data_IF_301340769822
#
_entry.id   IF_301340769822
#
_cell.length_a   1.000
_cell.length_b   1.000
_cell.length_c   1.000
_cell.angle_alpha   90.00
_cell.angle_beta   90.00
_cell.angle_gamma   90.00
#
_symmetry.space_group_name_H-M   'P 1'
#
loop_
_entity.id
_entity.type
_entity.pdbx_description
1 polymer ?
#
# COMPACT_ATOMS: atom_id res chain seq x y z
N UNK A 1 62.48 -27.19 -25.68
CA UNK A 1 62.33 -27.46 -26.87
C UNK A 1 61.08 -28.17 -26.79
N UNK A 2 59.65 -27.34 -26.62
CA UNK A 2 58.70 -27.10 -28.38
C UNK A 2 58.13 -28.23 -28.81
N UNK A 3 56.97 -28.69 -28.57
CA UNK A 3 55.67 -27.97 -29.08
C UNK A 3 54.36 -29.06 -28.91
N UNK A 4 53.55 -27.96 -29.04
CA UNK A 4 51.86 -28.59 -29.38
C UNK A 4 51.36 -29.69 -29.34
N UNK A 5 49.75 -30.29 -29.38
CA UNK A 5 48.69 -29.38 -29.47
C UNK A 5 47.83 -29.95 -29.52
N UNK A 6 46.70 -29.39 -28.74
CA UNK A 6 45.27 -30.08 -28.69
C UNK A 6 44.39 -29.62 -27.61
N UNK A 7 43.25 -28.59 -28.31
CA UNK A 7 42.21 -27.84 -28.23
C UNK A 7 41.18 -28.66 -27.78
N UNK A 8 40.33 -28.68 -26.41
CA UNK A 8 39.03 -29.24 -26.75
C UNK A 8 38.06 -28.32 -25.70
N UNK A 9 37.55 -27.33 -26.25
CA UNK A 9 36.55 -26.66 -25.90
C UNK A 9 35.40 -26.95 -25.12
N UNK A 10 34.88 -26.77 -23.92
CA UNK A 10 33.79 -26.99 -23.13
C UNK A 10 33.39 -25.49 -23.05
N UNK A 11 32.42 -25.16 -23.42
CA UNK A 11 31.64 -23.90 -23.39
C UNK A 11 30.69 -23.94 -22.37
N UNK A 12 30.69 -23.83 -21.06
CA UNK A 12 29.74 -23.31 -20.03
C UNK A 12 29.37 -22.02 -20.31
N UNK A 13 28.27 -21.59 -20.96
CA UNK A 13 27.64 -20.29 -20.82
C UNK A 13 26.74 -20.60 -19.91
N UNK A 14 26.89 -19.59 -18.80
CA UNK A 14 25.30 -18.80 -18.37
C UNK A 14 26.20 -17.20 -17.83
N UNK A 15 26.35 -16.43 -18.65
CA UNK A 15 25.78 -15.35 -18.22
C UNK A 15 24.32 -15.32 -17.38
N UNK A 16 23.83 -15.58 -16.14
CA UNK A 16 22.70 -14.85 -15.54
C UNK A 16 22.81 -13.54 -15.03
N UNK A 17 22.72 -13.11 -15.91
CA UNK A 17 21.79 -11.71 -15.83
C UNK A 17 21.42 -10.65 -14.55
N UNK A 18 21.36 -9.96 -14.53
CA UNK A 18 21.69 -9.16 -13.44
C UNK A 18 20.20 -8.50 -13.13
N UNK A 19 19.75 -8.64 -14.13
CA UNK A 19 18.07 -8.73 -13.77
C UNK A 19 16.98 -9.01 -12.79
N UNK A 20 17.48 -9.98 -12.60
CA UNK A 20 16.87 -11.69 -11.61
C UNK A 20 16.94 -11.01 -10.00
N UNK A 21 17.80 -10.21 -10.19
CA UNK A 21 18.25 -9.76 -9.02
C UNK A 21 16.85 -8.41 -8.59
N UNK A 22 16.59 -8.08 -9.27
CA UNK A 22 15.65 -6.79 -9.08
C UNK A 22 14.22 -7.25 -8.74
N UNK A 23 13.59 -8.29 -9.13
CA UNK A 23 12.52 -8.50 -9.37
C UNK A 23 12.30 -9.02 -7.45
N UNK A 24 12.97 -9.36 -7.10
CA UNK A 24 12.54 -10.04 -5.69
C UNK A 24 12.80 -9.37 -3.90
N UNK A 25 13.52 -7.56 -4.42
CA UNK A 25 13.54 -6.75 -3.79
C UNK A 25 11.99 -6.26 -3.56
N UNK A 26 10.87 -6.46 -4.02
CA UNK A 26 10.12 -5.88 -3.78
C UNK A 26 8.91 -7.12 -3.51
N UNK A 27 8.71 -7.81 -2.27
CA UNK A 27 7.57 -8.49 -2.08
C UNK A 27 8.12 -8.44 -0.51
N UNK A 28 7.40 -7.57 0.29
CA UNK A 28 7.08 -7.34 1.30
C UNK A 28 8.81 -6.38 2.36
N UNK A 29 8.83 -5.39 1.66
CA UNK A 29 9.25 -4.19 2.28
C UNK A 29 8.34 -3.48 4.07
N UNK A 30 9.21 -3.86 4.80
CA UNK A 30 8.66 -3.67 5.84
C UNK A 30 8.27 -1.83 5.95
N UNK A 31 9.18 -1.06 4.69
CA UNK A 31 9.11 0.31 4.48
C UNK A 31 7.97 0.89 3.71
N UNK A 32 7.23 1.92 4.00
CA UNK A 32 5.94 2.64 3.26
C UNK A 32 7.05 3.31 1.77
N UNK A 33 6.60 3.19 0.78
CA UNK A 33 6.86 3.92 -0.25
C UNK A 33 6.27 5.39 0.46
N UNK A 34 7.17 6.29 0.96
CA UNK A 34 6.86 7.69 1.44
C UNK A 34 6.57 8.79 0.23
N UNK A 35 6.69 8.71 -0.89
CA UNK A 35 6.39 9.19 -2.57
C UNK A 35 5.34 8.92 -2.55
N UNK A 36 4.34 8.12 -1.54
CA UNK A 36 3.15 8.35 -1.68
C UNK A 36 2.30 9.72 -1.19
N UNK A 37 3.11 10.38 -0.23
CA UNK A 37 2.52 11.04 0.68
C UNK A 37 2.28 12.36 -0.10
N UNK A 38 3.27 12.29 -1.51
CA UNK A 38 2.84 13.63 -2.77
C UNK A 38 1.34 13.69 -3.68
N UNK A 39 1.04 11.84 -2.94
CA UNK A 39 -0.12 11.97 -3.86
C UNK A 39 -1.46 11.78 -2.88
N UNK A 40 -1.12 12.78 -1.44
CA UNK A 40 -2.60 12.90 -0.48
C UNK A 40 -2.64 14.25 -1.13
N UNK A 41 -4.19 13.86 -1.36
CA UNK A 41 -4.53 15.27 -1.54
C UNK A 41 -4.97 15.85 -0.15
N UNK A 42 -4.60 17.51 0.17
CA UNK A 42 -4.97 17.98 1.77
C UNK A 42 -3.95 17.22 2.57
N UNK A 43 -2.82 16.78 2.38
CA UNK A 43 -2.18 16.07 3.78
C UNK A 43 -2.24 16.45 5.05
N UNK A 44 -1.88 18.00 4.97
CA UNK A 44 -2.38 18.52 6.15
C UNK A 44 -3.55 18.48 7.34
N UNK A 45 -4.33 17.72 6.82
CA UNK A 45 -5.37 17.29 7.86
C UNK A 45 -5.00 16.16 8.42
N UNK A 46 -4.37 15.28 7.87
CA UNK A 46 -3.91 13.51 8.54
C UNK A 46 -2.20 13.98 9.48
N UNK A 47 -3.14 13.32 10.56
CA UNK A 47 -2.05 13.08 11.82
C UNK A 47 -1.57 11.99 11.96
N UNK A 48 -0.18 11.77 11.41
CA UNK A 48 0.55 10.56 11.63
C UNK A 48 0.63 10.40 13.46
N UNK A 49 0.09 9.03 13.35
CA UNK A 49 -0.09 8.01 14.56
C UNK A 49 1.29 7.68 14.93
N UNK A 50 2.43 6.99 14.15
CA UNK A 50 3.38 6.32 14.07
C UNK A 50 4.90 6.71 13.12
N UNK A 51 5.93 6.25 13.86
CA UNK A 51 7.11 7.27 13.01
C UNK A 51 6.77 6.13 11.71
N UNK A 52 6.81 4.99 11.95
CA UNK A 52 7.26 3.90 10.54
C UNK A 52 5.83 3.61 10.35
N UNK A 53 5.56 2.86 9.32
CA UNK A 53 4.52 2.18 8.62
C UNK A 53 3.90 1.09 9.53
N UNK A 54 2.44 1.12 9.69
CA UNK A 54 2.47 -0.64 10.64
C UNK A 54 1.94 -1.54 8.80
N UNK A 55 2.16 -2.90 9.57
CA UNK A 55 1.47 -3.91 8.44
C UNK A 55 0.45 -4.29 9.17
N UNK A 56 -0.58 -4.70 8.79
CA UNK A 56 -1.73 -5.03 9.85
C UNK A 56 -2.66 -6.35 8.42
N UNK A 57 -3.28 -7.15 9.71
CA UNK A 57 -4.30 -8.24 8.69
C UNK A 57 -5.53 -8.43 8.60
N UNK A 58 -6.03 -8.69 7.81
CA UNK A 58 -7.81 -8.53 8.07
C UNK A 58 -8.48 -8.87 6.70
N UNK A 59 -9.57 -8.26 6.75
CA UNK A 59 -10.64 -8.78 5.16
C UNK A 59 -11.03 -7.73 4.79
N UNK A 60 -10.77 -7.63 3.51
CA UNK A 60 -11.53 -6.68 2.47
C UNK A 60 -13.38 -6.40 3.18
N UNK A 61 -13.25 -5.16 3.52
CA UNK A 61 -14.98 -4.60 3.38
C UNK A 61 -15.74 -4.15 1.89
N UNK A 62 -16.77 -3.44 2.24
CA UNK A 62 -16.78 -2.43 0.66
C UNK A 62 -15.79 -1.34 0.63
N UNK A 63 -15.86 -1.55 -0.90
CA UNK A 63 -14.58 -0.39 -1.33
C UNK A 63 -15.96 0.39 -2.35
N UNK A 64 -15.37 2.15 -2.22
CA UNK A 64 -16.15 3.13 -3.47
C UNK A 64 -15.09 3.98 -3.70
N UNK A 65 -15.12 4.08 -4.70
CA UNK A 65 -14.55 5.57 -5.05
C UNK A 65 -14.54 6.90 -4.69
N UNK A 66 -13.56 7.62 -4.44
CA UNK A 66 -13.85 8.86 -4.01
C UNK A 66 -13.44 10.13 -4.73
N UNK A 67 -14.12 11.04 -4.68
CA UNK A 67 -13.78 12.51 -5.88
C UNK A 67 -12.45 12.70 -5.69
N UNK A 68 -11.40 12.69 -4.77
CA UNK A 68 -10.08 12.81 -4.93
C UNK A 68 -9.01 11.89 -6.06
N UNK A 69 -9.63 10.63 -5.93
CA UNK A 69 -9.46 9.76 -6.87
C UNK A 69 -9.05 8.54 -6.14
N UNK A 70 -9.04 8.72 -4.95
CA UNK A 70 -8.86 7.46 -4.16
C UNK A 70 -9.55 6.58 -3.93
N UNK A 71 -9.11 5.35 -3.80
CA UNK A 71 -10.28 4.54 -2.83
C UNK A 71 -10.73 4.89 -1.03
N UNK A 72 -12.01 4.80 -0.99
CA UNK A 72 -12.26 4.26 0.34
C UNK A 72 -12.74 3.07 0.72
N UNK A 73 -12.04 1.89 1.66
CA UNK A 73 -12.53 0.88 1.42
C UNK A 73 -12.11 0.31 2.72
N UNK A 74 -13.35 -0.18 3.09
CA UNK A 74 -13.65 -0.70 4.77
C UNK A 74 -12.84 -1.67 5.03
N UNK A 75 -12.05 -2.06 6.01
CA UNK A 75 -10.68 -3.23 6.46
C UNK A 75 -11.08 -3.50 7.89
N UNK A 76 -12.24 -4.71 7.73
CA UNK A 76 -12.07 -5.76 9.08
C UNK A 76 -10.83 -6.36 9.23
N UNK A 77 -10.49 -5.44 10.50
CA UNK A 77 -8.91 -5.84 11.00
C UNK A 77 -9.22 -7.80 11.85
N UNK A 78 -8.05 -8.07 11.58
CA UNK A 78 -8.39 -9.73 12.40
C UNK A 78 -8.91 -9.45 13.96
N UNK A 79 -9.04 -10.62 14.80
CA UNK A 79 -9.21 -10.04 16.07
C UNK A 79 -8.56 -10.18 16.89
N UNK A 80 -6.68 -9.38 16.64
CA UNK A 80 -5.74 -9.62 17.50
C UNK A 80 -6.04 -8.63 18.43
N UNK A 81 -5.80 -8.85 19.62
CA UNK A 81 -5.82 -8.08 20.98
C UNK A 81 -4.86 -6.64 20.41
N UNK A 82 -4.00 -6.64 19.64
CA UNK A 82 -2.75 -5.85 19.25
C UNK A 82 -3.73 -4.77 18.49
N UNK A 83 -4.10 -5.33 17.55
CA UNK A 83 -5.25 -4.33 16.26
C UNK A 83 -6.35 -3.68 17.08
N UNK A 84 -6.93 -4.10 17.90
CA UNK A 84 -8.59 -3.23 18.73
C UNK A 84 -7.53 -2.13 19.09
N UNK A 85 -6.49 -1.44 19.42
CA UNK A 85 -5.76 -0.08 19.98
C UNK A 85 -5.30 0.56 18.64
N UNK A 86 -5.85 -0.04 17.45
CA UNK A 86 -5.77 0.58 16.04
C UNK A 86 -7.15 1.69 15.96
N UNK A 87 -7.99 1.19 16.46
CA UNK A 87 -9.76 1.62 16.14
C UNK A 87 -9.74 2.81 17.24
N UNK A 88 -10.12 3.91 16.43
CA UNK A 88 -10.96 4.59 17.88
C UNK A 88 -12.28 5.02 17.81
N UNK A 89 -13.18 5.80 18.95
CA UNK A 89 -14.33 5.62 18.38
C UNK A 89 -15.03 6.24 17.64
N UNK A 90 -14.22 6.55 16.75
CA UNK A 90 -15.10 7.18 15.34
C UNK A 90 -15.17 6.35 14.75
N UNK A 91 -14.35 5.38 13.88
CA UNK A 91 -14.26 3.80 13.60
C UNK A 91 -15.20 3.37 14.34
N UNK A 92 -15.47 3.18 15.15
CA UNK A 92 -15.99 2.11 16.00
C UNK A 92 -17.71 2.69 15.80
N UNK A 93 -17.95 3.91 15.79
CA UNK A 93 -19.51 4.29 15.32
C UNK A 93 -19.68 4.50 14.46
N UNK A 94 -18.72 5.26 13.82
CA UNK A 94 -19.41 5.74 11.99
C UNK A 94 -18.64 5.34 11.03
N UNK A 95 -17.91 3.72 11.49
CA UNK A 95 -17.38 2.85 10.29
C UNK A 95 -17.30 1.57 10.73
N UNK A 96 -18.46 1.10 11.30
CA UNK A 96 -19.01 -0.01 11.81
C UNK A 96 -17.48 -0.85 12.59
N UNK A 97 -16.53 -0.30 13.17
CA UNK A 97 -15.37 -1.07 13.64
C UNK A 97 -14.34 -1.09 12.48
N UNK A 98 -14.82 -0.73 11.12
CA UNK A 98 -13.47 -0.58 10.55
C UNK A 98 -12.41 0.37 10.50
N UNK A 99 -11.20 -0.50 10.08
CA UNK A 99 -10.08 0.65 10.13
C UNK A 99 -10.70 1.13 8.22
N UNK A 100 -10.03 2.07 8.19
CA UNK A 100 -10.42 2.73 6.65
C UNK A 100 -8.95 3.04 5.94
N UNK A 101 -9.01 2.10 4.83
CA UNK A 101 -7.80 2.07 3.69
C UNK A 101 -7.82 3.22 2.68
N UNK A 102 -7.17 3.78 2.60
CA UNK A 102 -7.15 4.89 1.04
C UNK A 102 -5.86 4.88 0.17
N UNK A 103 -5.78 3.77 -0.72
CA UNK A 103 -5.27 3.79 -1.51
C UNK A 103 -5.14 4.65 -2.08
N UNK A 104 -4.29 5.35 -3.04
CA UNK A 104 -4.32 6.87 -3.47
C UNK A 104 -4.29 6.37 -4.72
N UNK A 105 -4.71 7.98 -5.93
CA UNK A 105 -5.18 8.23 -6.84
C UNK A 105 -5.16 6.32 -7.97
N UNK A 106 -6.43 5.86 -7.36
CA UNK A 106 -6.56 4.50 -8.31
C UNK A 106 -7.43 5.00 -9.02
N UNK A 107 -8.17 6.06 -9.22
CA UNK A 107 -10.09 6.63 -10.05
C UNK A 107 -8.92 8.06 -10.60
N UNK A 108 -9.60 8.29 -11.89
CA UNK A 108 -10.14 9.69 -12.24
C UNK A 108 -10.60 10.35 -11.43
N UNK A 109 -9.63 11.64 -10.97
CA UNK A 109 -10.05 12.80 -9.90
C UNK A 109 -11.33 13.39 -10.44
N UNK A 110 -12.03 13.54 -10.02
CA UNK A 110 -13.45 14.47 -10.54
C UNK A 110 -13.78 16.05 -9.62
N UNK A 111 -12.97 15.96 -8.16
CA UNK A 111 -12.61 16.87 -7.42
C UNK A 111 -11.86 18.09 -8.14
N UNK A 112 -12.08 19.41 -8.86
CA UNK A 112 -10.96 20.04 -9.31
C UNK A 112 -9.27 19.96 -8.08
N UNK A 113 -9.81 20.58 -7.12
CA UNK A 113 -8.89 20.90 -6.19
C UNK A 113 -7.69 19.79 -5.78
N UNK A 114 -8.51 18.59 -6.15
CA UNK A 114 -7.51 17.66 -6.07
C UNK A 114 -6.51 16.99 -7.30
N UNK A 115 -6.96 17.38 -8.63
CA UNK A 115 -6.20 17.21 -9.83
C UNK A 115 -4.46 16.88 -9.88
N UNK A 116 -4.55 17.93 -9.08
CA UNK A 116 -2.50 17.90 -9.16
C UNK A 116 -2.13 16.92 -8.30
N UNK A 117 -2.35 16.40 -7.09
CA UNK A 117 -1.96 15.35 -6.21
C UNK A 117 -1.55 14.02 -7.42
N UNK A 118 -2.90 13.98 -7.91
CA UNK A 118 -2.74 12.41 -9.13
C UNK A 118 -2.25 12.55 -10.65
N UNK A 119 -1.61 13.82 -10.73
CA UNK A 119 -0.92 14.65 -11.93
C UNK A 119 -0.27 13.12 -12.32
N UNK A 120 0.25 12.85 -13.63
CA UNK A 120 0.89 11.93 -13.90
C UNK A 120 1.88 10.88 -13.07
N UNK A 121 0.45 10.61 -12.55
CA UNK A 121 0.45 9.19 -11.32
C UNK A 121 -0.12 8.37 -12.09
N UNK A 122 0.42 6.86 -12.03
CA UNK A 122 -0.26 5.33 -12.05
C UNK A 122 0.44 4.62 -10.88
N UNK A 123 -0.81 4.27 -10.09
CA UNK A 123 -0.63 3.01 -9.11
C UNK A 123 -0.34 1.83 -9.37
N UNK A 124 0.59 1.44 -8.54
CA UNK A 124 0.88 -0.17 -9.07
C UNK A 124 0.28 -1.09 -8.33
N UNK A 125 -0.68 -0.55 -7.30
CA UNK A 125 -1.12 -1.17 -6.40
C UNK A 125 -2.77 -1.51 -6.99
N UNK A 126 -3.44 -3.09 -6.77
CA UNK A 126 -4.43 -3.00 -6.82
C UNK A 126 -5.15 -3.22 -5.63
N UNK A 127 -6.87 -3.35 -5.09
CA UNK A 127 -7.46 -3.18 -3.58
C UNK A 127 -8.21 -5.08 -4.18
N UNK A 128 -7.80 -5.40 -3.76
CA UNK A 128 -8.57 -7.19 -3.92
C UNK A 128 -9.65 -6.86 -3.72
N UNK A 129 -10.45 -7.82 -3.97
CA UNK A 129 -12.05 -8.10 -4.13
C UNK A 129 -12.65 -8.33 -2.54
N UNK A 130 -13.68 -7.28 -2.18
CA UNK A 130 -14.38 -7.81 -0.75
C UNK A 130 -14.92 -9.08 -0.58
N UNK A 131 -14.38 -9.64 0.72
CA UNK A 131 -14.63 -10.56 1.49
C UNK A 131 -12.83 -11.44 0.92
N UNK A 132 -11.79 -11.06 0.59
CA UNK A 132 -10.66 -11.75 0.29
C UNK A 132 -9.56 -11.02 1.98
N UNK A 133 -9.35 -12.05 2.08
CA UNK A 133 -8.05 -11.91 3.54
C UNK A 133 -6.83 -11.47 3.04
N UNK A 134 -6.41 -10.27 3.62
CA UNK A 134 -4.77 -9.74 3.39
C UNK A 134 -4.45 -8.82 4.39
N UNK A 135 -3.02 -8.74 4.01
CA UNK A 135 -2.06 -8.37 4.42
C UNK A 135 -1.56 -6.80 3.85
N UNK A 136 -2.04 -5.38 4.49
CA UNK A 136 -1.65 -4.22 4.20
C UNK A 136 -0.89 -3.85 4.90
N UNK A 137 0.20 -2.69 4.10
CA UNK A 137 1.33 -2.16 4.30
C UNK A 137 1.03 -0.40 4.22
N UNK A 138 1.03 1.03 5.19
CA UNK A 138 0.82 1.64 5.01
C UNK A 138 1.38 2.62 6.13
N UNK A 139 0.89 3.98 5.96
CA UNK A 139 1.05 5.06 7.08
C UNK A 139 -0.47 5.08 7.70
N UNK A 140 -0.25 4.85 9.33
CA UNK A 140 -1.08 4.90 10.10
C UNK A 140 -1.56 6.51 10.47
N UNK A 141 -2.81 7.06 10.49
CA UNK A 141 -2.83 8.12 10.43
C UNK A 141 -4.17 8.70 11.07
N UNK A 142 -4.34 10.05 11.52
CA UNK A 142 -5.99 9.72 11.68
C UNK A 142 -6.06 11.27 10.61
N UNK A 143 -7.02 11.45 10.27
CA UNK A 143 -8.20 12.39 9.68
C UNK A 143 -9.01 12.96 10.47
N UNK A 144 -7.76 14.57 10.52
CA UNK A 144 -8.66 15.06 11.40
C UNK A 144 -9.57 16.60 10.32
N UNK A 145 -9.70 16.46 9.02
CA UNK A 145 -10.76 16.86 8.17
C UNK A 145 -12.27 17.11 9.18
N UNK A 146 -13.12 17.92 8.98
CA UNK A 146 -14.58 18.40 9.37
C UNK A 146 -15.21 17.29 8.82
N UNK A 147 -16.03 16.43 10.31
CA UNK A 147 -16.33 15.42 10.16
C UNK A 147 -16.09 14.26 9.48
N UNK A 148 -14.74 14.15 9.65
CA UNK A 148 -13.97 12.65 10.03
C UNK A 148 -13.88 12.18 10.95
N UNK A 149 -12.41 11.98 11.69
CA UNK A 149 -11.88 11.74 13.02
C UNK A 149 -11.69 10.45 12.89
N UNK A 150 -12.47 9.36 11.96
CA UNK A 150 -11.13 7.90 12.41
C UNK A 150 -10.01 7.82 12.01
N UNK A 151 -9.79 6.55 12.29
CA UNK A 151 -8.00 6.32 11.57
C UNK A 151 -8.35 5.61 10.77
N UNK A 152 -7.02 5.28 9.56
CA UNK A 152 -6.95 5.30 8.45
C UNK A 152 -5.58 4.74 8.50
N UNK A 153 -5.48 3.77 7.50
CA UNK A 153 -3.90 3.35 6.61
C UNK A 153 -3.75 4.45 5.54
N UNK A 154 -3.36 5.51 5.04
CA UNK A 154 -3.58 6.62 4.35
C UNK A 154 -1.85 7.03 4.00
N UNK A 155 -1.27 7.61 3.09
CA UNK A 155 -1.51 6.35 1.99
C UNK A 155 -1.11 4.94 2.37
N UNK A 156 -1.88 3.66 1.43
CA UNK A 156 -1.72 2.26 1.70
C UNK A 156 -0.88 2.02 0.51
N UNK A 157 0.79 1.72 0.87
CA UNK A 157 1.80 1.14 0.23
C UNK A 157 1.82 -0.19 -0.36
N UNK A 158 1.02 -1.04 0.55
CA UNK A 158 0.89 -2.40 0.04
C UNK A 158 -0.31 -3.22 0.27
N UNK A 159 -1.18 -4.32 -0.67
CA UNK A 159 -2.16 -4.88 -0.11
C UNK A 159 -1.72 -6.49 -0.60
N UNK A 160 -1.61 -7.42 -0.47
CA UNK A 160 -1.25 -8.14 -0.66
C UNK A 160 -2.34 -9.34 0.16
N UNK A 161 -2.72 -10.23 -0.63
CA UNK A 161 -3.30 -11.40 -0.38
C UNK A 161 -2.59 -12.87 0.46
N UNK A 162 -3.82 -13.19 1.34
CA UNK A 162 -2.95 -13.91 2.20
C UNK A 162 -4.19 -15.35 1.99
N UNK A 163 -3.35 -16.22 2.33
CA UNK A 163 -4.21 -17.61 2.01
C UNK A 163 -5.24 -17.68 3.63
#
# INVERSE_FOLDING_TARGET
MLHEMGLLIFLAVISTSTAQQNLETQIGSNYCDGSLWKRVYKPQRLQKLQPSCITVTGTIGKSQTEKDGNFYVQFKLDPKPVFKKLLNDRNRKAQNGNLILRPVCMHKVTRPDAVAACKNFTPKLRVPDQGMHVMVTGTYVQDNARNHGWREIHPVTSILPIP
#
